data_IF_244492274270
#
_entry.id   IF_244492274270
#
_cell.length_a   1.000
_cell.length_b   1.000
_cell.length_c   1.000
_cell.angle_alpha   90.00
_cell.angle_beta   90.00
_cell.angle_gamma   90.00
#
_symmetry.space_group_name_H-M   'P 1'
#
loop_
_entity.id
_entity.type
_entity.pdbx_description
1 polymer ?
#
# COMPACT_ATOMS: atom_id res chain seq x y z
N UNK A 1 1.18 -11.02 18.31
CA UNK A 1 0.68 -9.80 17.44
C UNK A 1 1.74 -8.43 17.26
N UNK A 2 2.58 -8.07 16.55
CA UNK A 2 2.84 -6.72 16.93
C UNK A 2 2.50 -5.47 16.77
N UNK A 3 2.77 -4.66 18.19
CA UNK A 3 1.76 -3.42 18.19
C UNK A 3 2.38 -2.37 16.88
N UNK A 4 3.53 -2.90 16.00
CA UNK A 4 3.38 -1.53 14.65
C UNK A 4 3.95 -2.76 14.36
N UNK A 5 3.02 -3.15 13.27
CA UNK A 5 3.63 -4.17 11.74
C UNK A 5 3.46 -3.76 10.82
N UNK A 6 5.38 -3.84 10.36
CA UNK A 6 6.15 -3.60 8.96
C UNK A 6 5.73 -4.27 7.85
N UNK A 7 6.16 -3.57 6.94
CA UNK A 7 6.02 -4.17 5.76
C UNK A 7 6.57 -3.09 4.47
N UNK A 8 7.29 -3.79 3.41
CA UNK A 8 7.75 -3.35 2.43
C UNK A 8 6.63 -2.54 1.55
N UNK A 9 6.68 -1.37 0.98
CA UNK A 9 5.85 -1.11 -0.17
C UNK A 9 6.71 -0.56 -1.67
N UNK A 10 5.43 -1.09 -2.30
CA UNK A 10 5.91 -0.82 -4.11
C UNK A 10 7.26 -1.40 -4.92
N UNK A 11 7.41 -2.70 -4.56
CA UNK A 11 8.44 -3.29 -4.54
C UNK A 11 8.25 -3.75 -6.11
N UNK A 12 6.98 -3.90 -6.45
CA UNK A 12 6.70 -4.30 -7.62
C UNK A 12 6.64 -3.64 -9.42
N UNK A 13 7.12 -2.67 -8.92
CA UNK A 13 6.96 -1.22 -9.89
C UNK A 13 8.45 -0.77 -9.67
N UNK A 14 8.80 -0.54 -10.97
CA UNK A 14 9.93 0.31 -11.13
C UNK A 14 10.38 1.36 -10.54
N UNK A 15 11.59 1.56 -9.55
CA UNK A 15 12.08 2.97 -9.12
C UNK A 15 11.08 2.49 -7.88
N UNK A 16 10.31 1.60 -7.21
CA UNK A 16 9.91 1.58 -6.25
C UNK A 16 8.72 2.54 -5.43
N UNK A 17 9.04 3.47 -4.54
CA UNK A 17 8.48 4.91 -4.41
C UNK A 17 9.16 5.71 -4.85
N UNK A 18 10.61 5.58 -4.80
CA UNK A 18 11.50 7.01 -4.95
C UNK A 18 11.41 7.16 -6.22
N UNK A 19 11.16 8.70 -6.30
CA UNK A 19 11.46 9.64 -8.24
C UNK A 19 12.39 9.98 -8.58
N UNK A 20 13.53 9.22 -9.03
CA UNK A 20 14.82 9.77 -8.85
C UNK A 20 15.41 9.21 -10.16
N UNK A 21 16.41 10.07 -10.49
CA UNK A 21 17.51 8.98 -11.25
C UNK A 21 18.63 8.83 -10.98
N UNK A 22 18.55 8.89 -10.07
CA UNK A 22 20.04 8.02 -9.22
C UNK A 22 20.29 6.57 -10.14
N UNK A 23 21.47 6.67 -9.78
CA UNK A 23 21.76 5.00 -10.88
C UNK A 23 21.73 3.49 -10.03
N UNK A 24 21.67 3.81 -8.63
CA UNK A 24 20.82 2.80 -7.33
C UNK A 24 19.66 2.76 -7.56
N UNK A 25 18.63 3.39 -7.99
CA UNK A 25 17.23 3.27 -7.68
C UNK A 25 16.68 1.85 -7.91
N UNK A 26 15.19 2.07 -7.32
CA UNK A 26 15.36 0.12 -7.72
C UNK A 26 14.90 -0.45 -8.50
N UNK A 27 15.77 -1.40 -8.90
CA UNK A 27 15.17 -2.37 -10.63
C UNK A 27 13.96 -3.23 -9.86
N UNK A 28 13.05 -3.38 -10.13
CA UNK A 28 11.84 -4.08 -10.32
C UNK A 28 11.76 -5.73 -10.94
N UNK A 29 12.80 -5.73 -11.31
CA UNK A 29 13.05 -7.58 -11.35
C UNK A 29 12.39 -8.40 -10.99
N UNK A 30 12.03 -9.63 -11.50
CA UNK A 30 11.63 -10.74 -10.57
C UNK A 30 12.59 -11.52 -9.54
N UNK A 31 13.82 -11.43 -10.17
CA UNK A 31 14.70 -11.98 -9.44
C UNK A 31 14.89 -11.11 -7.83
N UNK A 32 15.04 -9.77 -8.47
CA UNK A 32 14.95 -8.99 -6.67
C UNK A 32 14.05 -8.64 -5.90
N UNK A 33 12.77 -8.99 -7.07
CA UNK A 33 11.39 -8.76 -6.01
C UNK A 33 11.64 -10.38 -5.23
N UNK A 34 12.00 -11.52 -5.75
CA UNK A 34 11.99 -12.61 -5.00
C UNK A 34 13.18 -12.23 -3.70
N UNK A 35 14.18 -11.97 -4.36
CA UNK A 35 15.09 -12.22 -3.09
C UNK A 35 15.20 -11.07 -1.78
N UNK A 36 14.29 -9.92 -2.80
CA UNK A 36 13.96 -8.75 -1.33
C UNK A 36 12.77 -9.64 -0.71
N UNK A 37 11.52 -10.54 -1.19
CA UNK A 37 11.02 -11.08 -0.56
C UNK A 37 11.11 -11.82 0.57
N UNK A 38 12.03 -12.68 0.45
CA UNK A 38 13.16 -13.95 1.33
C UNK A 38 13.34 -13.05 2.55
N UNK A 39 14.40 -12.18 1.99
CA UNK A 39 14.96 -11.35 3.21
C UNK A 39 14.21 -10.29 4.27
N UNK A 40 12.87 -10.00 3.57
CA UNK A 40 11.87 -9.43 4.31
C UNK A 40 11.03 -10.69 5.38
N UNK A 41 10.97 -11.56 4.87
CA UNK A 41 10.97 -12.82 5.35
C UNK A 41 11.54 -13.57 6.78
N UNK A 42 12.73 -13.33 6.50
CA UNK A 42 13.57 -13.94 6.84
C UNK A 42 13.86 -12.66 8.24
N UNK A 43 13.83 -11.23 8.18
CA UNK A 43 13.81 -10.66 8.86
C UNK A 43 12.52 -10.32 9.76
N UNK A 44 11.75 -10.96 9.61
CA UNK A 44 9.90 -11.08 10.13
C UNK A 44 9.50 -9.87 10.11
N UNK A 45 9.69 -9.29 8.90
CA UNK A 45 8.58 -8.25 8.59
C UNK A 45 7.13 -9.16 8.49
N UNK A 46 6.41 -7.84 8.79
CA UNK A 46 4.33 -8.41 8.47
C UNK A 46 4.06 -8.60 7.50
N UNK A 47 4.63 -8.29 6.14
CA UNK A 47 3.77 -7.89 4.81
C UNK A 47 4.77 -7.28 4.13
N UNK A 48 4.26 -7.37 2.97
CA UNK A 48 4.76 -6.89 1.41
C UNK A 48 3.29 -6.37 0.71
N UNK A 49 3.46 -4.90 0.52
CA UNK A 49 2.25 -4.21 -0.26
C UNK A 49 2.95 -3.77 -1.79
N UNK A 50 1.96 -4.28 -2.47
CA UNK A 50 2.35 -4.05 -4.18
C UNK A 50 1.90 -2.24 -4.46
N UNK A 51 2.13 -1.61 -4.97
CA UNK A 51 1.33 -0.46 -6.32
C UNK A 51 0.71 -0.91 -7.04
N UNK A 52 -0.61 -0.69 -6.96
CA UNK A 52 -2.01 -1.14 -8.44
C UNK A 52 -1.23 0.17 -9.56
N UNK A 53 -0.49 -0.49 -10.80
CA UNK A 53 -0.43 -0.01 -11.33
C UNK A 53 -0.67 -0.52 -13.02
N UNK A 54 -0.96 0.24 -13.85
CA UNK A 54 -0.52 -0.03 -15.22
C UNK A 54 -0.34 0.43 -16.42
N UNK A 55 -0.08 1.96 -16.14
CA UNK A 55 0.55 2.95 -16.60
C UNK A 55 2.12 3.86 -15.12
N UNK A 56 2.87 3.94 -16.04
CA UNK A 56 3.60 4.72 -15.37
C UNK A 56 3.41 6.35 -15.30
N UNK A 57 4.38 6.98 -14.79
CA UNK A 57 4.27 8.09 -14.47
C UNK A 57 5.30 8.92 -15.93
N UNK A 58 5.40 8.52 -16.29
CA UNK A 58 6.53 9.12 -17.08
C UNK A 58 8.20 9.49 -16.42
N UNK A 59 8.25 11.06 -17.11
CA UNK A 59 9.55 10.90 -17.05
C UNK A 59 10.62 10.90 -17.39
N UNK A 60 11.58 11.08 -17.28
CA UNK A 60 13.06 10.67 -17.58
C UNK A 60 13.59 8.95 -17.24
N UNK A 61 13.37 8.63 -16.12
CA UNK A 61 12.88 6.92 -16.13
C UNK A 61 11.57 5.96 -15.78
N UNK A 62 10.77 7.04 -16.41
CA UNK A 62 9.14 6.07 -16.62
C UNK A 62 8.81 5.72 -15.34
N UNK A 63 8.74 6.15 -14.04
CA UNK A 63 8.38 5.62 -13.22
C UNK A 63 7.91 5.11 -12.79
N UNK A 64 7.45 4.21 -12.26
CA UNK A 64 6.30 2.78 -12.22
C UNK A 64 6.04 2.41 -13.79
N UNK A 65 6.82 2.82 -15.04
CA UNK A 65 6.53 1.82 -16.03
C UNK A 65 6.11 0.98 -16.27
N UNK A 66 7.53 0.44 -15.60
CA UNK A 66 7.68 -1.67 -15.56
C UNK A 66 7.00 -2.25 -14.28
N UNK A 67 5.93 -2.58 -14.55
CA UNK A 67 5.03 -2.66 -13.03
C UNK A 67 4.64 -4.73 -13.28
N UNK A 68 4.32 -5.25 -11.76
CA UNK A 68 3.89 -6.30 -11.79
C UNK A 68 2.49 -6.63 -11.63
N UNK A 69 1.69 -7.20 -12.84
CA UNK A 69 0.58 -7.37 -12.01
C UNK A 69 0.20 -7.70 -10.67
N UNK A 70 -0.33 -7.14 -9.74
CA UNK A 70 -0.19 -7.62 -8.42
C UNK A 70 -0.97 -8.70 -7.78
N UNK A 71 -2.03 -9.40 -8.46
CA UNK A 71 -2.30 -10.93 -7.88
C UNK A 71 -1.89 -11.99 -8.08
N UNK A 72 -1.02 -11.69 -9.72
CA UNK A 72 0.03 -12.88 -10.25
C UNK A 72 1.09 -12.46 -9.55
N UNK A 73 1.64 -11.39 -9.35
CA UNK A 73 3.25 -11.12 -8.22
C UNK A 73 3.01 -11.35 -7.03
N UNK A 74 1.52 -11.03 -6.30
CA UNK A 74 1.67 -11.37 -4.49
C UNK A 74 1.47 -13.22 -4.84
N UNK A 75 1.01 -14.02 -5.54
CA UNK A 75 0.97 -15.28 -5.59
C UNK A 75 2.31 -16.13 -5.60
N UNK A 76 3.22 -15.41 -6.80
CA UNK A 76 4.61 -15.75 -6.74
C UNK A 76 5.46 -15.11 -5.32
N UNK A 77 5.28 -14.52 -4.96
CA UNK A 77 5.91 -13.97 -3.67
C UNK A 77 5.41 -14.93 -2.17
N UNK A 78 4.08 -15.50 -2.25
CA UNK A 78 3.64 -16.17 -1.35
C UNK A 78 4.12 -17.02 -1.34
N UNK A 79 4.44 -18.07 -3.12
CA UNK A 79 5.20 -18.93 -3.16
C UNK A 79 6.40 -19.88 -3.07
N UNK A 80 7.16 -18.52 -2.81
CA UNK A 80 8.50 -18.12 -2.21
C UNK A 80 8.85 -17.40 -1.60
N UNK A 81 8.32 -17.61 -0.37
CA UNK A 81 8.08 -16.56 1.27
C UNK A 81 7.40 -17.74 2.57
N UNK A 82 7.28 -17.64 3.68
CA UNK A 82 6.96 -18.86 4.61
C UNK A 82 6.38 -18.15 5.70
N UNK A 83 6.01 -17.02 5.95
CA UNK A 83 5.85 -16.26 7.15
C UNK A 83 5.10 -15.06 7.13
N UNK A 84 5.61 -14.13 6.27
CA UNK A 84 5.44 -12.68 5.36
C UNK A 84 4.21 -12.99 4.76
N UNK A 85 3.26 -12.20 4.33
CA UNK A 85 2.08 -11.93 3.75
C UNK A 85 2.12 -11.00 2.86
N UNK A 86 1.92 -11.11 2.03
CA UNK A 86 1.47 -10.62 0.46
C UNK A 86 0.41 -10.09 0.15
N UNK A 87 0.10 -8.69 0.10
CA UNK A 87 -1.13 -8.44 -0.81
C UNK A 87 -1.00 -8.19 -2.28
N UNK A 88 -2.28 -8.56 -2.51
CA UNK A 88 -2.97 -8.21 -3.80
C UNK A 88 -3.60 -6.98 -4.12
N UNK A 89 -3.43 -5.87 -4.94
CA UNK A 89 -4.00 -4.43 -4.79
C UNK A 89 -5.33 -4.67 -6.20
N UNK A 90 -6.00 -4.38 -5.58
CA UNK A 90 -7.73 -4.62 -6.72
C UNK A 90 -8.11 -3.55 -6.99
N UNK A 91 -8.39 -3.18 -8.58
CA UNK A 91 -9.15 -1.96 -9.01
C UNK A 91 -10.44 -2.55 -9.40
N UNK A 92 -11.45 -2.51 -8.49
CA UNK A 92 -12.79 -2.80 -8.49
C UNK A 92 -13.68 -3.16 -9.78
N UNK A 93 -13.65 -2.15 -11.20
CA UNK A 93 -14.27 -2.20 -11.91
C UNK A 93 -13.37 -2.67 -12.87
N UNK A 94 -12.12 -3.17 -12.49
CA UNK A 94 -11.24 -3.96 -13.58
C UNK A 94 -11.49 -5.36 -13.62
N UNK A 95 -12.03 -6.20 -12.52
CA UNK A 95 -11.95 -6.87 -12.16
C UNK A 95 -13.59 -7.90 -11.97
N UNK A 96 -13.87 -8.73 -12.06
CA UNK A 96 -14.97 -9.12 -12.33
C UNK A 96 -14.83 -10.07 -10.66
N UNK A 97 -15.70 -9.86 -9.60
CA UNK A 97 -16.01 -9.95 -8.17
C UNK A 97 -15.87 -11.65 -8.17
N UNK A 98 -16.68 -12.21 -9.49
CA UNK A 98 -16.30 -13.86 -9.09
C UNK A 98 -15.01 -14.48 -9.54
N UNK A 99 -14.45 -13.63 -10.19
CA UNK A 99 -12.63 -13.87 -10.76
C UNK A 99 -12.03 -13.52 -10.16
N UNK A 100 -12.26 -12.51 -9.50
CA UNK A 100 -11.10 -11.86 -8.28
C UNK A 100 -11.48 -13.14 -7.43
N UNK A 101 -12.62 -13.32 -6.65
CA UNK A 101 -12.92 -14.37 -5.58
C UNK A 101 -11.82 -15.59 -5.82
N UNK A 102 -11.97 -16.39 -7.20
CA UNK A 102 -11.52 -17.09 -7.39
C UNK A 102 -9.93 -17.58 -6.90
N UNK A 103 -9.61 -16.15 -7.85
CA UNK A 103 -7.81 -15.80 -8.11
C UNK A 103 -6.81 -15.98 -6.61
N UNK A 104 -8.19 -14.74 -5.50
CA UNK A 104 -7.48 -14.44 -4.38
C UNK A 104 -7.80 -15.49 -3.42
N UNK A 105 -8.46 -16.28 -3.47
CA UNK A 105 -8.65 -17.82 -2.88
C UNK A 105 -7.60 -18.57 -3.47
N UNK A 106 -7.48 -18.33 -4.89
CA UNK A 106 -5.80 -19.66 -5.02
C UNK A 106 -4.87 -19.02 -4.00
N UNK A 107 -4.66 -17.68 -4.41
CA UNK A 107 -3.44 -17.06 -3.74
C UNK A 107 -3.18 -17.36 -2.59
N UNK A 108 -4.27 -17.18 -1.57
CA UNK A 108 -3.99 -17.40 -0.43
C UNK A 108 -4.19 -18.81 -0.22
N UNK A 109 -4.73 -19.95 -0.87
CA UNK A 109 -4.19 -21.28 -0.52
C UNK A 109 -2.94 -21.71 -0.76
N UNK A 110 -1.90 -21.00 -1.95
CA UNK A 110 -1.08 -21.00 -2.19
C UNK A 110 0.32 -20.41 -1.17
N UNK A 111 -0.54 -19.26 -0.32
CA UNK A 111 0.42 -18.91 0.56
C UNK A 111 -0.01 -19.36 2.30
N UNK A 112 -0.78 -20.32 2.47
CA UNK A 112 -1.41 -21.00 3.27
C UNK A 112 -2.08 -20.02 4.15
N UNK A 113 -3.04 -19.40 3.99
CA UNK A 113 -4.00 -18.14 5.01
C UNK A 113 -2.99 -16.61 4.79
N UNK A 114 -1.74 -16.70 4.25
CA UNK A 114 -0.84 -15.34 4.26
C UNK A 114 -1.44 -14.33 3.00
N UNK A 115 -2.29 -14.44 1.90
CA UNK A 115 -2.29 -12.99 1.01
C UNK A 115 -3.96 -12.60 1.93
N UNK A 116 -3.31 -11.04 1.14
CA UNK A 116 -4.66 -10.17 1.64
C UNK A 116 -5.03 -9.18 0.87
N UNK A 117 -5.97 -8.77 1.02
CA UNK A 117 -6.42 -7.89 -0.28
C UNK A 117 -6.37 -6.59 -0.26
N UNK A 118 -6.01 -5.57 -0.74
CA UNK A 118 -5.68 -4.32 -0.67
C UNK A 118 -6.99 -3.67 -1.92
N UNK A 119 -8.03 -3.32 -1.47
CA UNK A 119 -9.63 -2.67 -2.49
C UNK A 119 -9.07 -1.41 -2.97
N UNK A 120 -9.08 -1.07 -4.40
CA UNK A 120 -9.29 0.32 -4.48
C UNK A 120 -10.45 0.48 -5.82
N UNK A 121 -11.66 1.49 -5.01
CA UNK A 121 -12.39 1.69 -6.26
C UNK A 121 -12.03 2.46 -7.39
N UNK A 122 -10.70 2.63 -7.59
CA UNK A 122 -10.21 3.88 -8.75
C UNK A 122 -10.27 4.90 -8.78
N UNK A 123 -8.96 5.88 -9.39
CA UNK A 123 -8.81 7.16 -9.31
C UNK A 123 -7.84 7.30 -10.50
N UNK A 124 -7.74 6.74 -11.12
CA UNK A 124 -6.61 7.47 -11.80
C UNK A 124 -7.38 7.28 -13.77
N UNK A 125 -7.70 8.58 -14.36
CA UNK A 125 -8.33 8.72 -15.32
C UNK A 125 -7.32 7.92 -16.81
N UNK A 126 -5.76 8.19 -16.52
CA UNK A 126 -5.00 7.76 -17.67
C UNK A 126 -5.21 6.28 -17.83
N UNK A 127 -5.09 5.70 -16.83
CA UNK A 127 -5.07 3.99 -16.49
C UNK A 127 -6.63 3.30 -16.99
N UNK A 128 -7.40 4.30 -16.53
CA UNK A 128 -9.30 3.77 -17.19
C UNK A 128 -9.15 3.87 -18.94
N UNK A 129 -8.55 5.08 -19.20
CA UNK A 129 -8.48 5.41 -20.61
C UNK A 129 -7.72 4.59 -21.21
N UNK A 130 -6.62 4.17 -21.02
CA UNK A 130 -5.67 2.90 -21.53
C UNK A 130 -6.58 1.46 -21.61
N UNK A 131 -7.16 1.13 -20.59
CA UNK A 131 -8.10 0.29 -20.62
C UNK A 131 -9.67 -0.17 -21.21
N UNK A 132 -9.67 1.17 -21.70
CA UNK A 132 -11.25 1.36 -22.55
C UNK A 132 -12.27 0.97 -21.54
N UNK A 133 -12.23 1.89 -19.96
CA UNK A 133 -12.89 1.49 -19.59
C UNK A 133 -13.55 3.01 -18.69
N UNK A 134 -14.76 3.29 -18.88
CA UNK A 134 -15.28 4.68 -18.40
C UNK A 134 -14.59 4.60 -16.76
N UNK A 135 -14.24 5.82 -16.53
CA UNK A 135 -13.96 5.81 -14.68
C UNK A 135 -15.26 6.71 -14.00
N UNK A 136 -16.10 5.67 -13.37
CA UNK A 136 -17.69 6.09 -13.22
C UNK A 136 -17.46 7.54 -11.95
N UNK A 137 -18.37 7.99 -12.01
CA UNK A 137 -18.96 8.85 -10.42
C UNK A 137 -18.05 8.84 -9.70
N UNK A 138 -17.97 9.46 -8.21
CA UNK A 138 -17.03 8.94 -7.31
C UNK A 138 -17.64 8.21 -6.63
N UNK A 139 -19.17 8.66 -6.30
CA UNK A 139 -20.17 7.88 -5.62
C UNK A 139 -20.55 6.55 -5.94
N UNK A 140 -20.89 6.40 -7.09
CA UNK A 140 -20.50 5.33 -8.14
C UNK A 140 -19.96 4.05 -8.01
N UNK A 141 -18.76 4.85 -7.97
CA UNK A 141 -17.37 3.65 -7.55
C UNK A 141 -17.15 3.11 -6.30
N UNK A 142 -17.70 3.54 -5.21
CA UNK A 142 -17.98 3.19 -3.93
C UNK A 142 -19.37 2.52 -3.35
N UNK A 143 -19.93 2.36 -4.49
CA UNK A 143 -21.53 1.62 -4.72
C UNK A 143 -21.51 0.20 -5.05
N UNK A 144 -20.54 0.63 -6.59
CA UNK A 144 -20.08 -0.85 -7.08
C UNK A 144 -18.98 -1.57 -6.35
N UNK A 145 -17.94 -1.04 -5.34
CA UNK A 145 -17.28 -1.13 -4.46
C UNK A 145 -17.77 -2.25 -3.57
N UNK A 146 -19.05 -1.58 -3.23
CA UNK A 146 -20.04 -2.16 -2.35
C UNK A 146 -20.02 -3.68 -2.51
N UNK A 147 -21.04 -3.81 -3.49
CA UNK A 147 -21.39 -4.89 -4.42
C UNK A 147 -20.33 -5.97 -4.63
N UNK A 148 -19.77 -5.29 -5.07
CA UNK A 148 -18.21 -6.41 -5.37
C UNK A 148 -17.56 -7.18 -4.54
N UNK A 149 -17.64 -6.07 -3.29
CA UNK A 149 -16.70 -6.85 -2.23
C UNK A 149 -17.77 -7.88 -1.26
N UNK A 150 -19.29 -7.77 -1.34
CA UNK A 150 -20.62 -8.69 -1.23
C UNK A 150 -20.42 -9.64 -1.69
N UNK A 151 -20.29 -9.37 -2.90
CA UNK A 151 -20.29 -11.16 -3.66
C UNK A 151 -18.63 -11.57 -3.65
N UNK A 152 -18.00 -10.96 -3.21
CA UNK A 152 -16.31 -11.77 -3.13
C UNK A 152 -16.39 -12.41 -1.73
N UNK A 153 -16.79 -11.50 -0.86
CA UNK A 153 -16.93 -12.04 0.66
C UNK A 153 -18.12 -13.57 0.55
N UNK A 154 -19.12 -13.07 0.08
CA UNK A 154 -19.61 -14.48 0.17
C UNK A 154 -19.75 -15.45 -0.72
N UNK A 155 -18.76 -15.29 -1.70
CA UNK A 155 -17.79 -16.65 -2.90
C UNK A 155 -16.31 -17.10 -1.57
N UNK A 156 -16.34 -16.25 -0.92
CA UNK A 156 -15.47 -17.19 0.33
C UNK A 156 -15.96 -17.61 1.27
N UNK A 157 -16.98 -17.48 1.78
CA UNK A 157 -17.81 -18.12 2.97
C UNK A 157 -18.86 -18.98 2.42
N UNK A 158 -19.73 -17.83 1.87
CA UNK A 158 -20.89 -19.19 1.05
C UNK A 158 -20.53 -21.08 1.39
N UNK A 159 -21.38 -21.68 2.10
CA UNK A 159 -21.43 -23.08 2.18
C UNK A 159 -22.22 -23.76 0.59
N UNK A 160 -23.57 -22.58 -0.11
CA UNK A 160 -24.48 -22.84 -0.81
C UNK A 160 -23.60 -22.05 -1.70
N UNK A 161 -24.49 -22.15 -3.49
CA UNK A 161 -24.61 -21.75 -4.27
C UNK A 161 -25.29 -20.59 -3.94
N UNK A 162 -25.03 -18.96 -4.57
CA UNK A 162 -26.13 -17.47 -4.53
C UNK A 162 -26.08 -17.37 -5.20
N UNK A 163 -27.19 -15.98 -5.45
CA UNK A 163 -27.72 -15.29 -6.51
C UNK A 163 -27.31 -13.95 -5.70
N UNK A 164 -26.86 -12.81 -6.37
CA UNK A 164 -26.84 -11.59 -6.65
C UNK A 164 -26.82 -10.92 -7.42
N UNK A 165 -28.22 -10.00 -7.02
CA UNK A 165 -29.25 -9.03 -8.10
C UNK A 165 -28.75 -7.61 -7.67
N UNK A 166 -27.97 -6.86 -8.22
CA UNK A 166 -27.45 -5.53 -8.00
C UNK A 166 -27.45 -4.88 -9.22
N UNK A 167 -27.32 -3.05 -8.93
CA UNK A 167 -26.90 -2.63 -9.64
C UNK A 167 -25.49 -2.98 -10.83
N UNK A 168 -24.75 -2.83 -10.42
CA UNK A 168 -23.49 -3.13 -11.19
C UNK A 168 -23.05 -5.03 -11.44
N UNK A 169 -23.54 -5.34 -10.62
CA UNK A 169 -23.12 -6.87 -10.48
C UNK A 169 -24.56 -7.67 -10.71
N UNK A 170 -24.74 -8.98 -11.25
CA UNK A 170 -25.91 -9.76 -11.68
C UNK A 170 -24.73 -11.44 -11.84
N UNK A 171 -25.00 -11.80 -11.13
CA UNK A 171 -24.57 -13.44 -10.42
C UNK A 171 -25.31 -14.33 -10.15
N UNK A 172 -25.02 -15.57 -10.77
CA UNK A 172 -26.55 -16.87 -10.36
C UNK A 172 -25.90 -17.95 -10.27
N UNK A 173 -26.59 -18.32 -9.35
CA UNK A 173 -25.55 -20.05 -9.21
C UNK A 173 -24.04 -19.90 -8.55
N UNK A 174 -23.71 -18.91 -8.21
CA UNK A 174 -22.21 -18.86 -7.69
C UNK A 174 -21.65 -19.79 -6.48
N UNK A 175 -20.63 -20.61 -7.01
CA UNK A 175 -20.22 -21.40 -6.18
C UNK A 175 -18.79 -21.08 -6.55
N UNK A 176 -17.98 -21.21 -5.88
CA UNK A 176 -16.60 -21.20 -5.92
C UNK A 176 -16.01 -21.59 -4.48
N UNK A 177 -15.18 -23.00 -5.50
CA UNK A 177 -14.24 -23.88 -4.75
C UNK A 177 -12.92 -23.70 -5.69
N UNK A 178 -11.70 -24.28 -4.61
CA UNK A 178 -11.66 -24.16 -3.08
C UNK A 178 -12.28 -23.02 -2.48
N UNK A 179 -12.32 -23.00 -1.50
CA UNK A 179 -12.58 -21.85 -0.01
C UNK A 179 -11.37 -21.40 -0.34
N UNK A 180 -10.88 -20.19 0.88
CA UNK A 180 -9.64 -19.52 1.37
C UNK A 180 -8.80 -20.43 1.99
N UNK A 181 -7.84 -20.61 2.52
CA UNK A 181 -7.35 -21.28 3.38
C UNK A 181 -8.14 -20.99 4.97
N UNK A 182 -8.01 -22.72 5.28
CA UNK A 182 -9.26 -22.83 6.66
C UNK A 182 -9.82 -22.37 6.63
N UNK A 183 -11.33 -21.86 5.57
CA UNK A 183 -12.44 -21.71 5.52
C UNK A 183 -12.39 -20.26 5.94
N UNK A 184 -11.61 -19.19 6.05
CA UNK A 184 -11.40 -18.27 6.79
C UNK A 184 -11.65 -16.94 5.75
N UNK A 185 -11.51 -15.92 5.76
CA UNK A 185 -11.04 -14.47 5.00
C UNK A 185 -9.72 -14.27 4.76
N UNK A 186 -9.39 -13.87 3.84
CA UNK A 186 -7.96 -12.93 3.50
C UNK A 186 -8.34 -11.46 4.29
N UNK A 187 -7.55 -11.41 4.64
CA UNK A 187 -6.96 -9.82 5.53
C UNK A 187 -7.96 -8.91 4.44
N UNK A 188 -8.47 -7.86 4.94
CA UNK A 188 -8.85 -6.59 4.27
C UNK A 188 -8.71 -5.59 4.15
N UNK A 189 -7.33 -4.39 3.59
CA UNK A 189 -6.79 -3.24 3.11
C UNK A 189 -7.97 -2.47 2.40
N UNK A 190 -8.20 -1.45 2.61
CA UNK A 190 -8.79 -0.22 1.64
C UNK A 190 -7.89 1.37 2.02
N UNK A 191 -7.81 1.96 0.55
CA UNK A 191 -6.87 2.57 0.21
C UNK A 191 -8.04 4.20 -0.28
N UNK A 192 -8.80 4.65 0.94
CA UNK A 192 -9.56 5.54 0.83
C UNK A 192 -9.87 6.50 1.55
N UNK A 193 -9.36 8.25 1.50
CA UNK A 193 -9.38 9.10 2.60
C UNK A 193 -10.64 10.05 2.15
N UNK A 194 -11.23 10.60 0.93
CA UNK A 194 -12.85 10.61 1.03
C UNK A 194 -13.56 10.11 2.14
N UNK A 195 -14.82 11.10 2.60
CA UNK A 195 -15.85 10.72 3.72
C UNK A 195 -16.15 9.25 3.26
N UNK A 196 -16.76 8.84 1.51
CA UNK A 196 -17.23 8.19 1.13
C UNK A 196 -16.18 6.91 0.98
N UNK A 197 -15.12 7.10 0.99
CA UNK A 197 -13.82 6.02 1.38
C UNK A 197 -13.70 5.52 2.83
N UNK A 198 -13.62 6.23 3.70
CA UNK A 198 -13.46 6.25 5.04
C UNK A 198 -14.88 5.01 5.55
N UNK A 199 -15.87 5.49 5.19
CA UNK A 199 -17.00 5.02 5.65
C UNK A 199 -17.15 3.78 5.07
N UNK A 200 -17.12 3.35 3.44
CA UNK A 200 -16.67 1.80 2.65
C UNK A 200 -15.81 1.19 3.87
N UNK A 201 -14.33 2.13 4.17
CA UNK A 201 -13.58 1.29 4.52
C UNK A 201 -13.78 0.30 6.33
N UNK A 202 -14.86 1.92 6.93
CA UNK A 202 -15.16 1.19 8.21
C UNK A 202 -16.26 0.21 8.27
N UNK A 203 -17.30 -0.33 7.21
CA UNK A 203 -17.90 -1.28 7.09
C UNK A 203 -16.99 -2.54 6.43
N UNK A 204 -16.13 -2.01 5.56
CA UNK A 204 -15.77 -3.37 5.08
C UNK A 204 -14.04 -4.00 5.39
N UNK A 205 -13.87 -3.02 5.60
CA UNK A 205 -11.75 -3.58 5.94
C UNK A 205 -11.39 -3.86 7.16
N UNK A 206 -10.41 -4.38 7.50
CA UNK A 206 -9.54 -4.80 8.58
C UNK A 206 -8.69 -3.41 8.85
N UNK A 207 -8.05 -2.93 8.12
CA UNK A 207 -7.30 -2.18 8.04
C UNK A 207 -7.43 -0.79 7.00
N UNK A 208 -7.62 -0.05 7.43
CA UNK A 208 -7.30 1.58 6.30
C UNK A 208 -6.06 2.01 6.04
N UNK A 209 -5.76 2.85 4.89
CA UNK A 209 -4.72 3.69 4.59
C UNK A 209 -5.36 4.59 4.92
N UNK A 210 -4.35 5.58 5.23
CA UNK A 210 -4.33 6.66 6.00
C UNK A 210 -3.07 7.74 5.44
N UNK A 211 -3.42 8.88 4.64
CA UNK A 211 -2.05 9.69 4.41
C UNK A 211 -1.51 10.57 5.62
N UNK A 212 -0.27 10.62 5.73
CA UNK A 212 0.17 10.89 6.86
C UNK A 212 0.58 12.40 6.37
N UNK A 213 0.11 13.83 6.82
CA UNK A 213 0.52 15.14 6.68
C UNK A 213 1.42 15.18 7.31
N UNK A 214 2.56 16.60 7.15
CA UNK A 214 3.07 16.95 7.53
C UNK A 214 3.30 17.35 9.29
N UNK A 215 2.01 17.90 9.85
CA UNK A 215 1.63 18.20 10.98
C UNK A 215 1.06 16.52 11.29
N UNK A 216 1.98 16.19 11.96
CA UNK A 216 1.58 14.91 12.71
C UNK A 216 0.44 14.83 14.13
N UNK A 217 0.13 15.94 14.72
CA UNK A 217 -0.48 16.03 15.97
C UNK A 217 -1.76 16.34 15.26
N UNK A 218 -2.25 15.89 14.53
CA UNK A 218 -3.57 15.29 13.99
C UNK A 218 -4.00 13.61 13.35
N UNK A 219 -2.50 13.37 13.66
CA UNK A 219 -2.90 11.73 13.72
C UNK A 219 -3.37 11.52 14.78
N UNK A 220 -3.58 11.48 15.84
CA UNK A 220 -4.53 10.96 16.93
C UNK A 220 -5.57 10.93 16.77
N UNK A 221 -6.28 11.97 16.37
CA UNK A 221 -7.16 12.66 16.13
C UNK A 221 -7.99 11.91 15.00
N UNK A 222 -7.61 12.09 13.53
CA UNK A 222 -7.89 11.24 12.64
C UNK A 222 -8.13 9.79 12.86
N UNK A 223 -6.78 8.83 13.48
CA UNK A 223 -7.45 7.65 13.96
C UNK A 223 -8.40 7.35 15.26
N UNK A 224 -8.71 7.90 15.81
CA UNK A 224 -9.60 7.66 16.85
C UNK A 224 -11.29 7.93 15.98
N UNK A 225 -11.44 8.79 14.97
CA UNK A 225 -12.60 9.49 14.39
C UNK A 225 -13.20 7.99 13.71
N UNK A 226 -11.94 7.34 13.12
CA UNK A 226 -11.72 6.56 12.29
C UNK A 226 -12.20 5.26 13.06
N UNK A 227 -11.69 5.14 14.24
CA UNK A 227 -12.05 3.47 14.80
C UNK A 227 -14.13 3.80 15.50
N UNK A 228 -14.11 4.78 15.86
CA UNK A 228 -15.33 5.64 16.00
C UNK A 228 -16.28 4.86 14.88
N UNK A 229 -16.10 5.55 13.92
CA UNK A 229 -16.57 4.99 12.41
C UNK A 229 -16.89 3.75 12.37
N UNK A 230 -15.83 3.12 12.45
CA UNK A 230 -15.84 1.66 12.45
C UNK A 230 -17.03 0.62 13.45
N UNK A 231 -16.80 1.32 14.97
CA UNK A 231 -17.51 0.90 16.25
C UNK A 231 -19.20 0.95 15.52
N UNK A 232 -19.19 2.05 15.14
CA UNK A 232 -20.94 2.14 14.70
C UNK A 232 -20.96 0.69 13.64
N UNK A 233 -20.19 0.14 12.86
CA UNK A 233 -20.84 -1.07 11.96
C UNK A 233 -20.41 -2.28 12.97
N UNK A 234 -20.12 -2.29 13.87
CA UNK A 234 -19.47 -3.18 15.12
C UNK A 234 -18.58 -3.72 14.81
N UNK A 235 -17.48 -2.93 14.08
CA UNK A 235 -16.17 -3.37 13.64
C UNK A 235 -14.97 -2.56 14.59
N UNK A 236 -13.77 -3.23 14.77
CA UNK A 236 -12.86 -2.69 14.83
C UNK A 236 -11.85 -2.59 13.62
N UNK A 237 -11.11 -1.32 13.54
CA UNK A 237 -10.08 -1.02 12.32
C UNK A 237 -9.18 -0.58 12.78
N UNK A 238 -7.62 -1.19 12.11
CA UNK A 238 -6.68 -0.77 12.33
C UNK A 238 -6.35 0.55 10.83
N UNK A 239 -5.25 1.02 11.44
CA UNK A 239 -5.05 2.53 10.63
C UNK A 239 -3.28 1.91 9.90
N UNK A 240 -3.40 2.18 9.11
CA UNK A 240 -1.79 2.10 8.45
C UNK A 240 -1.55 3.04 7.81
N UNK A 241 0.08 3.55 7.32
CA UNK A 241 0.41 4.83 6.27
C UNK A 241 1.42 4.05 5.68
N UNK A 242 1.90 5.15 4.48
CA UNK A 242 3.02 4.60 3.91
C UNK A 242 4.35 5.63 4.16
N UNK A 243 5.62 5.35 4.30
CA UNK A 243 6.90 6.65 5.12
C UNK A 243 8.09 5.92 4.19
N UNK A 244 8.51 7.30 3.41
CA UNK A 244 10.15 6.87 3.01
C UNK A 244 10.74 7.30 3.60
N UNK A 245 11.82 5.64 4.52
CA UNK A 245 12.99 5.46 5.06
C UNK A 245 13.96 5.94 4.60
N UNK A 246 14.92 6.93 4.90
CA UNK A 246 16.60 7.48 4.56
C UNK A 246 17.19 7.19 6.24
N UNK A 247 17.50 6.15 6.08
CA UNK A 247 18.48 5.71 6.78
C UNK A 247 19.67 5.65 7.13
N UNK A 248 20.43 6.20 7.97
CA UNK A 248 22.03 6.14 7.63
C UNK A 248 22.52 6.46 9.09
N UNK A 249 23.98 6.05 9.38
CA UNK A 249 24.74 6.40 10.61
C UNK A 249 24.53 7.17 11.24
N UNK A 250 24.63 8.31 10.58
CA UNK A 250 24.62 9.78 11.00
C UNK A 250 23.33 10.62 10.64
N UNK A 251 22.65 11.48 11.25
CA UNK A 251 21.74 12.37 10.85
C UNK A 251 21.85 12.88 9.31
N UNK A 252 23.33 13.58 9.95
CA UNK A 252 24.11 14.42 8.64
C UNK A 252 24.20 13.93 7.66
N UNK A 253 24.27 12.31 7.23
CA UNK A 253 24.55 11.46 5.98
C UNK A 253 23.48 10.85 5.43
N UNK A 254 22.19 10.88 6.83
CA UNK A 254 20.79 10.78 5.96
C UNK A 254 20.11 11.99 5.10
N UNK A 255 20.48 13.20 5.53
CA UNK A 255 19.68 14.59 5.18
C UNK A 255 20.87 14.38 3.99
N UNK A 256 21.87 14.41 3.60
CA UNK A 256 22.77 14.61 2.52
C UNK A 256 22.60 13.67 1.58
N UNK A 257 22.07 12.19 1.82
CA UNK A 257 21.63 11.34 0.65
C UNK A 257 20.09 11.71 0.36
N UNK A 258 19.25 12.31 1.45
CA UNK A 258 17.87 12.38 0.90
C UNK A 258 18.27 13.72 -0.08
N UNK A 259 18.88 14.65 0.32
CA UNK A 259 19.03 15.72 -0.65
C UNK A 259 19.85 15.52 -2.25
N UNK A 260 20.73 14.72 -2.08
CA UNK A 260 21.41 13.99 -3.56
C UNK A 260 19.81 13.36 -3.90
N UNK A 261 18.97 12.41 -3.95
CA UNK A 261 18.23 11.63 -4.47
C UNK A 261 17.25 12.10 -4.69
N UNK A 262 16.24 12.79 -3.86
CA UNK A 262 15.20 13.38 -3.71
C UNK A 262 14.81 14.75 -4.48
N UNK A 263 16.18 15.53 -4.69
CA UNK A 263 15.87 16.88 -4.30
C UNK A 263 16.98 17.18 -5.76
N UNK A 264 18.31 16.60 -6.28
CA UNK A 264 19.34 17.30 -7.00
C UNK A 264 19.35 15.68 -8.13
N UNK A 265 18.76 14.98 -7.85
CA UNK A 265 18.60 14.22 -8.65
C UNK A 265 16.98 13.52 -8.69
N UNK A 266 16.30 14.11 -8.58
CA UNK A 266 14.82 13.56 -7.99
C UNK A 266 14.55 13.65 -9.84
N UNK A 267 13.44 12.91 -10.85
CA UNK A 267 12.94 12.86 -11.90
C UNK A 267 11.63 13.57 -11.77
N UNK A 268 11.88 15.13 -12.26
CA UNK A 268 10.88 15.87 -11.70
C UNK A 268 9.69 16.13 -12.86
N UNK A 269 10.29 15.97 -14.18
CA UNK A 269 8.99 15.65 -15.01
C UNK A 269 7.84 13.94 -14.09
N UNK A 270 8.41 13.18 -14.02
CA UNK A 270 7.82 11.90 -13.27
C UNK A 270 7.12 12.38 -12.09
N UNK A 271 7.26 13.63 -11.15
CA UNK A 271 6.91 13.73 -9.90
C UNK A 271 6.03 14.94 -10.14
N UNK A 272 6.15 15.50 -11.33
CA UNK A 272 5.65 16.61 -11.42
C UNK A 272 4.11 15.84 -12.40
N UNK A 273 4.06 14.51 -13.29
CA UNK A 273 3.05 14.09 -13.70
C UNK A 273 2.19 13.26 -12.41
N UNK A 274 2.77 13.10 -11.31
CA UNK A 274 1.97 11.96 -10.34
C UNK A 274 1.81 13.41 -9.45
N UNK A 275 1.80 14.27 -9.09
CA UNK A 275 0.92 15.72 -8.54
C UNK A 275 -0.35 15.97 -9.08
N UNK A 276 0.17 16.57 -10.77
CA UNK A 276 -1.17 16.78 -11.52
C UNK A 276 -1.73 15.84 -11.56
N UNK A 277 -1.36 14.34 -11.96
CA UNK A 277 -2.74 12.74 -12.09
C UNK A 277 -3.19 12.75 -10.58
N UNK A 278 -2.68 13.06 -9.47
CA UNK A 278 -3.41 13.03 -8.13
C UNK A 278 -4.36 14.32 -7.99
N UNK A 279 -4.36 15.39 -8.74
CA UNK A 279 -5.34 16.64 -8.11
C UNK A 279 -4.66 17.11 -6.76
N UNK A 280 -3.23 16.97 -6.63
CA UNK A 280 -2.92 17.56 -5.72
C UNK A 280 -2.19 18.96 -5.93
N UNK A 281 -1.98 19.35 -6.93
CA UNK A 281 -2.18 20.67 -7.89
C UNK A 281 -3.64 21.49 -7.73
N UNK A 282 -3.22 22.75 -7.05
CA UNK A 282 -4.46 23.51 -6.56
C UNK A 282 -4.82 25.08 -6.93
N UNK A 283 -5.76 25.72 -7.83
CA UNK A 283 -5.47 26.71 -7.97
C UNK A 283 -5.50 27.56 -6.91
N UNK A 284 -4.06 28.57 -6.63
CA UNK A 284 -3.68 29.64 -5.46
C UNK A 284 -3.07 29.02 -4.82
N UNK A 285 -2.21 27.58 -4.94
CA UNK A 285 -1.06 27.05 -4.59
C UNK A 285 0.25 27.86 -4.92
N UNK A 286 0.90 28.08 -4.01
CA UNK A 286 2.00 28.92 -3.74
C UNK A 286 3.16 28.03 -4.76
N UNK A 287 4.31 28.48 -5.42
CA UNK A 287 5.42 28.30 -6.10
C UNK A 287 6.50 27.06 -4.94
N UNK A 288 6.15 27.97 -3.40
CA UNK A 288 7.05 26.87 -2.67
C UNK A 288 6.10 25.29 -1.87
N UNK A 289 4.73 25.35 -1.75
CA UNK A 289 3.97 24.56 -1.98
C UNK A 289 3.92 23.40 -2.70
N UNK A 290 3.73 24.40 -4.19
CA UNK A 290 3.93 23.15 -5.23
C UNK A 290 5.36 22.36 -4.53
N UNK A 291 6.56 22.88 -4.94
CA UNK A 291 8.00 22.47 -4.59
C UNK A 291 8.18 21.48 -3.22
N UNK A 292 7.63 22.04 -2.68
CA UNK A 292 7.07 20.85 -1.37
C UNK A 292 6.64 19.52 -1.80
N UNK A 293 5.48 19.86 -2.57
CA UNK A 293 4.87 18.31 -3.03
C UNK A 293 5.44 17.65 -3.85
N UNK A 294 6.32 18.49 -5.05
CA UNK A 294 7.11 17.88 -5.45
C UNK A 294 8.28 16.86 -5.32
N UNK A 295 9.19 17.70 -4.18
CA UNK A 295 10.36 17.25 -3.33
C UNK A 295 9.36 15.70 -2.71
N UNK A 296 7.90 15.97 -1.75
CA UNK A 296 7.37 14.92 -1.06
C UNK A 296 7.05 13.63 -2.13
N UNK A 297 6.70 14.00 -3.37
CA UNK A 297 6.41 13.06 -4.79
C UNK A 297 8.13 11.83 -4.79
N UNK A 298 8.78 12.95 -4.89
CA UNK A 298 10.20 12.52 -5.20
C UNK A 298 11.19 11.57 -4.26
N UNK A 299 10.19 12.27 -2.96
CA UNK A 299 11.27 11.65 -1.89
C UNK A 299 10.71 10.04 -1.85
N UNK A 300 9.52 9.82 -2.39
CA UNK A 300 8.58 8.63 -2.17
C UNK A 300 7.50 8.14 -2.38
N UNK A 301 6.91 8.78 -3.64
CA UNK A 301 5.09 8.60 -4.14
C UNK A 301 4.67 9.02 -3.43
N UNK A 302 4.88 10.52 -2.25
CA UNK A 302 3.61 11.15 -1.60
C UNK A 302 4.17 10.67 0.04
N UNK A 303 4.85 9.44 0.68
CA UNK A 303 4.78 8.88 1.92
C UNK A 303 5.26 10.00 2.52
N UNK A 304 5.46 9.70 3.78
CA UNK A 304 5.75 10.44 4.76
C UNK A 304 7.72 10.15 4.89
N UNK A 305 8.13 11.01 4.49
CA UNK A 305 9.34 11.03 4.65
C UNK A 305 10.49 11.06 6.47
N UNK A 306 11.01 9.72 6.50
CA UNK A 306 11.78 9.58 7.77
C UNK A 306 13.28 9.59 7.65
N UNK A 307 13.67 10.70 7.72
CA UNK A 307 15.66 11.10 7.60
C UNK A 307 15.95 11.08 8.86
N UNK A 308 16.97 9.87 8.68
CA UNK A 308 17.91 10.83 10.25
C UNK A 308 18.63 9.01 10.68
N UNK A 309 19.32 9.11 11.37
CA UNK A 309 20.12 7.87 11.69
C UNK A 309 19.05 6.86 12.79
N UNK A 310 19.63 5.96 13.12
CA UNK A 310 18.19 4.72 13.44
C UNK A 310 17.35 5.30 14.62
N UNK A 311 17.83 5.75 15.44
CA UNK A 311 17.15 6.82 16.93
C UNK A 311 16.21 7.82 16.51
N UNK A 312 16.58 8.64 15.61
CA UNK A 312 15.82 9.70 14.78
C UNK A 312 14.19 8.58 14.43
N UNK A 313 14.82 7.31 13.64
CA UNK A 313 13.72 6.65 12.71
C UNK A 313 13.02 5.91 13.69
N UNK A 314 13.51 5.33 14.48
CA UNK A 314 12.74 4.90 15.74
C UNK A 314 11.64 5.66 16.58
N UNK A 315 12.18 7.12 16.88
CA UNK A 315 11.29 8.00 17.48
C UNK A 315 10.02 8.17 16.68
N UNK A 316 10.23 8.60 15.33
CA UNK A 316 9.18 8.62 14.43
C UNK A 316 8.62 7.62 14.33
N UNK A 317 8.65 6.60 14.30
CA UNK A 317 7.58 4.99 13.94
C UNK A 317 7.07 5.26 15.44
N UNK A 318 7.89 5.51 16.53
CA UNK A 318 7.34 5.60 17.75
C UNK A 318 6.44 5.95 18.21
N UNK A 319 6.27 7.89 17.81
CA UNK A 319 5.24 8.62 17.26
C UNK A 319 4.20 8.16 16.78
N UNK A 320 4.37 8.12 15.69
CA UNK A 320 3.26 7.49 14.89
C UNK A 320 2.46 6.09 15.33
N UNK A 321 3.06 4.94 16.09
CA UNK A 321 2.00 3.90 16.48
C UNK A 321 1.34 4.15 17.70
N UNK A 322 2.12 5.35 18.44
CA UNK A 322 1.96 6.16 19.58
C UNK A 322 0.06 7.27 19.05
N UNK A 323 0.38 7.68 18.20
CA UNK A 323 -1.02 8.02 17.24
C UNK A 323 -1.98 6.85 16.90
N UNK A 324 -1.77 6.02 17.02
CA UNK A 324 -2.94 4.95 16.87
C UNK A 324 -2.14 4.52 15.32
N UNK A 325 -1.29 4.46 14.81
CA UNK A 325 -1.04 3.91 13.06
C UNK A 325 -0.51 2.58 13.76
N UNK A 326 -1.00 1.53 13.56
CA UNK A 326 -0.72 0.08 13.51
C UNK A 326 0.00 -0.93 12.84
N UNK A 327 0.32 -0.18 11.60
CA UNK A 327 0.90 -0.69 10.45
C UNK A 327 2.03 0.54 9.79
N UNK A 328 3.21 0.23 9.15
CA UNK A 328 3.73 1.32 8.81
C UNK A 328 4.43 0.24 7.12
N UNK A 329 3.92 0.74 5.76
CA UNK A 329 4.93 0.40 4.63
C UNK A 329 5.45 1.11 4.19
N UNK A 330 6.46 0.95 4.26
CA UNK A 330 7.86 1.33 4.43
C UNK A 330 8.65 1.23 2.74
N UNK A 331 8.99 2.33 2.13
CA UNK A 331 9.62 2.39 1.25
C UNK A 331 11.12 3.16 0.87
N UNK A 332 11.77 2.70 0.33
CA UNK A 332 13.16 3.03 0.08
C UNK A 332 14.13 3.21 -1.85
N UNK A 333 15.16 4.15 -1.50
CA UNK A 333 15.25 4.56 -2.84
C UNK A 333 15.69 2.62 -3.65
N UNK A 334 16.66 2.51 -2.62
CA UNK A 334 16.77 0.58 -3.18
C UNK A 334 16.82 -0.14 -2.10
N UNK A 335 15.75 -0.69 -1.81
CA UNK A 335 15.19 -2.10 -1.54
C UNK A 335 16.70 -2.91 -0.69
N UNK A 336 17.46 -3.21 -1.44
CA UNK A 336 18.41 -4.24 -1.78
C UNK A 336 19.61 -3.92 -0.74
N UNK A 337 19.71 -2.78 -1.06
CA UNK A 337 20.95 -1.69 -0.85
C UNK A 337 20.61 -1.18 0.70
N UNK A 338 19.51 -0.85 1.30
CA UNK A 338 19.03 -0.01 2.23
C UNK A 338 18.46 -0.86 3.53
N UNK A 339 17.77 -1.44 2.86
CA UNK A 339 16.90 -2.53 4.02
C UNK A 339 17.75 -3.33 4.78
N UNK A 340 18.79 -4.29 4.92
CA UNK A 340 20.01 -4.55 5.62
C UNK A 340 20.07 -4.13 6.12
N UNK A 341 20.60 -2.70 6.59
CA UNK A 341 21.33 -1.31 7.51
C UNK A 341 20.11 -1.39 8.32
N UNK A 342 18.89 -1.26 7.94
CA UNK A 342 17.36 -0.78 8.34
C UNK A 342 17.19 -1.97 9.58
N UNK A 343 17.40 -3.29 8.82
CA UNK A 343 17.04 -4.90 9.76
C UNK A 343 17.86 -5.02 10.89
N UNK A 344 19.10 -4.22 10.88
CA UNK A 344 20.10 -4.64 11.46
C UNK A 344 20.25 -3.40 12.49
N UNK A 345 20.09 -2.29 12.23
CA UNK A 345 20.24 -1.08 13.31
C UNK A 345 18.79 -0.56 13.84
N UNK A 346 17.61 -0.74 12.80
CA UNK A 346 16.13 -0.69 13.53
C UNK A 346 15.58 -1.18 14.07
N UNK A 347 15.03 -2.46 13.50
CA UNK A 347 14.38 -3.68 14.15
C UNK A 347 14.72 -3.94 15.34
N UNK A 348 15.98 -3.98 15.76
CA UNK A 348 16.08 -4.44 17.69
C UNK A 348 15.99 -3.08 18.16
N UNK A 349 15.75 -2.09 17.97
CA UNK A 349 15.39 -0.91 18.45
C UNK A 349 14.02 -1.08 18.79
N UNK A 350 13.35 -1.42 17.50
CA UNK A 350 11.54 -1.27 17.62
C UNK A 350 11.44 -2.42 18.74
N UNK A 351 11.80 -3.88 18.75
CA UNK A 351 11.88 -4.21 19.83
C UNK A 351 11.88 -4.28 21.07
N UNK A 352 13.00 -3.56 21.76
CA UNK A 352 13.73 -2.58 22.77
C UNK A 352 12.20 -1.65 22.66
N UNK A 353 12.06 -0.76 22.35
CA UNK A 353 10.78 0.16 22.48
C UNK A 353 9.45 -0.75 22.53
N UNK A 354 9.36 -1.76 22.45
CA UNK A 354 8.12 -2.77 22.59
C UNK A 354 7.14 -2.57 22.03
N UNK A 355 7.53 -2.24 20.50
CA UNK A 355 6.98 -1.83 19.13
C UNK A 355 6.63 -3.49 18.15
N UNK A 356 7.85 -4.17 18.75
CA UNK A 356 7.73 -5.36 18.29
C UNK A 356 8.02 -6.45 18.66
N UNK A 357 7.65 -7.76 18.42
CA UNK A 357 8.67 -8.90 18.88
C UNK A 357 10.04 -9.29 18.04
N UNK A 358 10.53 -10.43 19.21
CA UNK A 358 11.71 -10.90 18.22
C UNK A 358 10.97 -11.72 17.16
#
# INVERSE_FOLDING_TARGET
>A
RNKLSLGLFGVNCSGGLAVTTVPERWDASWENNQKLARMADDAGLDFILPLGRWKGYGGVTDHNGSNFETLTWATGILASTSDIMAFGTVHVSLFNPVVAAKQMATADLVGQGRFGLNIVCGWNHDEFDMLGIDLATHDDRYDQGQEWIDIVTRAWTSAEPFDYDGRFYQVHKTDINPKPYGGGQPLVVCAGNSERGRDFAARNADMMFTNLRIDLDEVPGNTSALKELAAGYNRDIGVFSNVAVTCRPTKKEAEEYFQYYAVENADWDAAENMIVGRGIVKPGMTDEMHQAARIRAAAGNGALPIVGDPDDVVAMMKRLSEGGISALAIGFTNYLEHFPYFRDEVLPRLVHEGLRTE
#
